data_IF_538872582874
#
_entry.id   IF_538872582874
#
_cell.length_a   1.000
_cell.length_b   1.000
_cell.length_c   1.000
_cell.angle_alpha   90.00
_cell.angle_beta   90.00
_cell.angle_gamma   90.00
#
_symmetry.space_group_name_H-M   'P 1'
#
loop_
_entity.id
_entity.type
_entity.pdbx_description
1 polymer ?
#
# COMPACT_ATOMS: atom_id res chain seq x y z
N UNK A 1 10.38 -12.35 10.91
CA UNK A 1 9.02 -10.87 10.03
C UNK A 1 8.18 -11.95 10.10
N UNK A 2 6.91 -11.06 9.61
CA UNK A 2 5.52 -11.43 9.80
C UNK A 2 5.58 -11.90 8.29
N UNK A 3 5.20 -13.16 8.14
CA UNK A 3 4.98 -13.82 7.28
C UNK A 3 3.91 -13.38 6.07
N UNK A 4 3.55 -13.86 5.38
CA UNK A 4 2.06 -13.16 3.79
C UNK A 4 1.23 -13.94 4.41
N UNK A 5 1.15 -15.21 4.59
CA UNK A 5 -0.13 -15.87 5.62
C UNK A 5 -0.56 -15.01 7.03
N UNK A 6 0.25 -14.85 7.61
CA UNK A 6 0.01 -14.17 8.78
C UNK A 6 -0.48 -12.50 8.81
N UNK A 7 0.35 -12.09 7.52
CA UNK A 7 -0.08 -10.67 7.34
C UNK A 7 -2.26 -10.45 6.65
N UNK A 8 -1.58 -11.71 5.70
CA UNK A 8 -3.66 -11.91 5.03
C UNK A 8 -4.25 -12.25 6.18
N UNK A 9 -4.06 -13.05 6.84
CA UNK A 9 -4.89 -13.43 8.67
C UNK A 9 -5.16 -11.61 9.17
N UNK A 10 -4.50 -11.40 9.62
CA UNK A 10 -4.33 -9.43 9.93
C UNK A 10 -5.16 -8.75 9.65
N UNK A 11 -4.67 -8.73 8.16
CA UNK A 11 -6.31 -8.16 7.33
C UNK A 11 -7.74 -8.15 7.30
N UNK A 12 -7.74 -9.85 7.31
CA UNK A 12 -9.29 -10.04 7.70
C UNK A 12 -9.93 -9.88 8.64
N UNK A 13 -8.49 -9.45 9.27
CA UNK A 13 -9.64 -9.29 11.03
C UNK A 13 -9.85 -8.30 11.69
N UNK A 14 -8.76 -7.23 11.52
CA UNK A 14 -8.96 -6.20 11.37
C UNK A 14 -9.50 -5.04 9.97
N UNK A 15 -9.09 -5.52 8.74
CA UNK A 15 -9.43 -4.41 8.15
C UNK A 15 -10.14 -5.08 6.73
N UNK A 16 -11.67 -5.98 7.07
CA UNK A 16 -12.33 -6.47 6.30
C UNK A 16 -12.91 -5.67 5.53
N UNK A 17 -13.34 -6.32 4.00
CA UNK A 17 -14.53 -5.54 3.25
C UNK A 17 -13.53 -4.46 2.61
N UNK A 18 -12.47 -4.42 2.34
CA UNK A 18 -11.11 -3.47 1.99
C UNK A 18 -11.10 -3.65 0.57
N UNK A 19 -10.80 -4.68 -0.03
CA UNK A 19 -10.79 -4.82 -1.69
C UNK A 19 -9.14 -4.78 -1.70
N UNK A 20 -8.50 -4.75 -0.64
CA UNK A 20 -7.21 -4.91 -0.37
C UNK A 20 -6.81 -6.41 -0.53
N UNK A 21 -5.75 -7.29 -1.62
CA UNK A 21 -5.17 -8.37 -1.22
C UNK A 21 -3.78 -7.79 -1.10
N UNK A 22 -3.31 -9.16 0.10
CA UNK A 22 -1.87 -9.02 -0.07
C UNK A 22 -1.22 -10.50 -1.11
N UNK A 23 -0.66 -9.64 -1.96
CA UNK A 23 -0.33 -9.97 -3.46
C UNK A 23 1.11 -10.70 -3.56
N UNK A 24 2.19 -10.34 -2.76
CA UNK A 24 3.72 -11.30 -2.93
C UNK A 24 4.06 -10.11 -1.70
N UNK A 25 5.23 -11.10 -1.21
CA UNK A 25 6.48 -10.32 -0.61
C UNK A 25 7.66 -10.97 -1.32
N UNK A 26 8.48 -10.23 -1.62
CA UNK A 26 9.79 -10.80 -2.17
C UNK A 26 11.09 -9.97 -1.02
N UNK A 27 11.89 -10.31 -1.19
CA UNK A 27 13.25 -10.02 -0.39
C UNK A 27 13.24 -8.71 0.14
N UNK A 28 12.99 -8.07 -0.75
CA UNK A 28 12.79 -6.39 -0.06
C UNK A 28 12.04 -5.62 -0.39
N UNK A 29 10.89 -5.79 -0.91
CA UNK A 29 9.25 -5.50 -1.08
C UNK A 29 8.24 -6.24 -1.32
N UNK A 30 6.95 -5.59 -0.45
CA UNK A 30 5.76 -6.52 -0.46
C UNK A 30 5.23 -5.77 -1.49
N UNK A 31 3.95 -6.69 -2.33
CA UNK A 31 2.93 -5.61 -3.66
C UNK A 31 1.26 -5.98 -2.43
N UNK A 32 0.53 -5.16 -2.87
CA UNK A 32 -0.60 -4.98 -2.14
C UNK A 32 -1.47 -4.81 -3.63
N UNK A 33 -2.65 -5.54 -3.84
CA UNK A 33 -3.79 -5.74 -5.03
C UNK A 33 -4.40 -4.45 -4.16
N UNK A 34 -4.73 -3.90 -5.19
CA UNK A 34 -6.07 -2.91 -4.84
C UNK A 34 -7.33 -3.72 -6.16
N UNK A 35 -8.79 -4.43 -5.61
CA UNK A 35 -9.56 -4.85 -6.99
C UNK A 35 -10.21 -3.39 -7.04
N UNK A 36 -10.01 -3.12 -8.16
CA UNK A 36 -10.43 -1.85 -8.28
C UNK A 36 -12.78 -1.98 -9.10
N UNK A 37 -13.06 -1.48 -7.71
CA UNK A 37 -14.63 -1.40 -7.91
C UNK A 37 -15.24 0.04 -8.43
N UNK A 38 -16.70 0.08 -8.49
CA UNK A 38 -17.30 1.23 -9.16
C UNK A 38 -17.03 2.22 -8.61
N UNK A 39 -17.16 1.82 -6.87
CA UNK A 39 -17.04 3.48 -5.88
C UNK A 39 -15.80 3.67 -6.27
N UNK A 40 -14.42 3.37 -6.56
CA UNK A 40 -12.99 3.76 -6.60
C UNK A 40 -13.50 4.85 -7.92
N UNK A 41 -14.52 4.82 -9.04
CA UNK A 41 -13.91 5.75 -10.10
C UNK A 41 -14.61 6.98 -9.98
N UNK A 42 -13.99 7.75 -10.63
CA UNK A 42 -14.75 8.82 -10.72
C UNK A 42 -15.39 9.75 -12.21
N UNK A 43 -16.00 10.08 -12.19
CA UNK A 43 -16.73 11.23 -13.07
C UNK A 43 -15.70 10.94 -14.64
N UNK A 44 -15.77 10.35 -15.49
CA UNK A 44 -15.21 9.82 -16.68
C UNK A 44 -14.57 8.68 -16.64
N UNK A 45 -14.64 7.73 -15.90
CA UNK A 45 -14.21 6.27 -15.53
C UNK A 45 -12.86 5.99 -15.44
N UNK A 46 -12.15 6.84 -14.40
CA UNK A 46 -11.21 6.43 -14.40
C UNK A 46 -10.74 6.48 -12.41
N UNK A 47 -10.11 5.64 -12.21
CA UNK A 47 -9.73 5.75 -10.85
C UNK A 47 -9.33 7.28 -10.34
N UNK A 48 -9.95 7.04 -9.23
CA UNK A 48 -9.94 8.26 -8.29
C UNK A 48 -8.32 8.62 -7.67
N UNK A 49 -7.90 9.64 -7.47
CA UNK A 49 -6.55 9.85 -6.89
C UNK A 49 -6.89 9.46 -5.32
N UNK A 50 -8.09 9.52 -4.29
CA UNK A 50 -7.45 9.52 -3.31
C UNK A 50 -7.64 7.94 -3.35
N UNK A 51 -8.02 6.94 -3.88
CA UNK A 51 -8.39 5.58 -3.96
C UNK A 51 -7.10 5.35 -4.17
N UNK A 52 -6.04 5.87 -5.05
CA UNK A 52 -4.93 5.53 -5.45
C UNK A 52 -3.48 5.92 -3.68
N UNK A 53 -4.71 6.75 -2.99
CA UNK A 53 -3.44 7.56 -2.21
C UNK A 53 -3.67 6.50 -1.23
N UNK A 54 -4.82 5.79 -0.71
CA UNK A 54 -5.06 5.13 0.07
C UNK A 54 -4.14 3.80 0.02
N UNK A 55 -4.29 3.10 -1.55
CA UNK A 55 -3.48 1.87 -1.60
C UNK A 55 -1.78 2.38 -1.17
N UNK A 56 -1.43 3.28 -1.74
CA UNK A 56 -0.34 3.76 -1.28
C UNK A 56 0.29 3.52 0.12
N UNK A 57 -0.65 4.45 0.90
CA UNK A 57 -0.76 4.39 2.17
C UNK A 57 -0.76 2.96 3.16
N UNK A 58 -1.83 2.11 2.43
CA UNK A 58 -1.66 0.54 2.72
C UNK A 58 -0.53 -0.12 2.48
N UNK A 59 0.31 -0.09 1.63
CA UNK A 59 0.93 -0.84 1.07
C UNK A 59 2.26 -0.57 1.99
N UNK A 60 2.54 0.60 2.56
CA UNK A 60 3.48 1.23 3.13
C UNK A 60 3.42 0.34 4.59
N UNK A 61 1.98 0.74 5.35
CA UNK A 61 2.02 -0.11 6.43
C UNK A 61 2.10 -1.42 6.47
N UNK A 62 2.18 -2.61 5.09
CA UNK A 62 2.16 -3.84 5.14
C UNK A 62 3.80 -3.93 4.85
N UNK A 63 4.50 -2.74 4.15
CA UNK A 63 5.82 -2.87 4.65
C UNK A 63 6.43 -2.57 5.81
N UNK A 64 5.88 -1.80 6.74
CA UNK A 64 6.60 -1.56 7.81
C UNK A 64 6.09 -2.82 8.86
N UNK A 65 4.96 -3.11 8.98
CA UNK A 65 4.32 -4.54 9.76
C UNK A 65 5.27 -5.43 9.60
N UNK A 66 5.45 -5.36 8.36
CA UNK A 66 6.35 -6.75 8.11
C UNK A 66 7.43 -7.02 8.48
N UNK A 67 8.10 -5.96 8.73
CA UNK A 67 9.39 -6.07 9.98
C UNK A 67 9.07 -5.81 11.27
N UNK A 68 8.22 -5.04 11.62
CA UNK A 68 7.86 -4.85 12.94
C UNK A 68 7.30 -5.59 13.90
N UNK A 69 6.43 -6.42 13.05
CA UNK A 69 5.38 -7.11 13.89
C UNK A 69 3.88 -6.55 13.63
N UNK A 70 3.05 -7.37 13.85
CA UNK A 70 1.67 -6.73 13.99
C UNK A 70 0.84 -5.78 14.52
N UNK A 71 1.61 -4.37 14.76
CA UNK A 71 1.71 -3.46 15.50
C UNK A 71 0.64 -2.61 14.70
N UNK A 72 -0.83 -2.38 14.93
CA UNK A 72 -2.06 -1.65 14.30
C UNK A 72 -1.80 -0.31 14.72
N UNK A 73 -1.69 0.03 16.01
CA UNK A 73 -1.50 1.40 16.04
C UNK A 73 -0.14 2.39 14.80
N UNK A 74 0.54 1.62 14.31
CA UNK A 74 1.68 2.27 13.33
C UNK A 74 0.61 3.41 12.64
N UNK A 75 1.41 4.36 12.46
CA UNK A 75 0.26 5.72 11.90
C UNK A 75 0.81 6.44 10.84
N UNK A 76 0.64 6.67 9.67
CA UNK A 76 0.98 7.76 9.02
C UNK A 76 0.99 9.30 9.16
N UNK A 77 2.26 9.64 8.97
CA UNK A 77 2.77 11.11 9.33
C UNK A 77 2.90 11.92 7.93
N UNK A 78 3.37 11.51 6.93
CA UNK A 78 3.58 12.08 6.18
C UNK A 78 3.40 11.15 4.47
N UNK A 79 2.69 11.65 4.01
CA UNK A 79 2.85 10.99 2.43
C UNK A 79 3.11 12.43 1.38
N UNK A 80 4.11 11.47 0.41
CA UNK A 80 4.13 12.47 -0.71
C UNK A 80 3.77 11.98 -2.06
N UNK A 81 2.58 12.14 -2.76
CA UNK A 81 2.24 11.19 -3.62
C UNK A 81 2.31 12.09 -4.92
N UNK A 82 2.79 11.51 -6.63
CA UNK A 82 2.92 11.84 -7.71
C UNK A 82 1.74 10.90 -8.32
N UNK A 83 0.95 11.99 -9.15
CA UNK A 83 0.34 11.03 -9.97
C UNK A 83 0.93 11.29 -11.62
N UNK A 84 0.91 10.24 -12.05
CA UNK A 84 1.92 10.12 -13.56
C UNK A 84 1.37 9.71 -14.51
N UNK A 85 0.02 9.10 -14.66
CA UNK A 85 -0.73 9.04 -15.59
C UNK A 85 -2.27 8.42 -15.18
N UNK A 86 -3.19 8.09 -16.01
CA UNK A 86 -4.67 7.43 -15.44
C UNK A 86 -4.56 5.97 -15.47
N UNK A 87 -4.72 5.57 -14.44
CA UNK A 87 -4.77 4.06 -14.83
C UNK A 87 -5.70 3.55 -15.47
N UNK A 88 -6.28 2.29 -15.93
CA UNK A 88 -6.83 2.08 -16.73
C UNK A 88 -8.25 1.31 -15.57
N UNK A 89 -9.86 1.61 -16.10
CA UNK A 89 -10.76 1.86 -15.49
C UNK A 89 -10.72 0.28 -15.06
N UNK A 90 -10.57 -0.48 -15.98
CA UNK A 90 -11.37 -2.15 -15.75
C UNK A 90 -10.43 -3.23 -15.15
N UNK A 91 -9.04 -2.55 -14.67
CA UNK A 91 -8.24 -3.34 -14.27
C UNK A 91 -7.68 -2.67 -12.27
N UNK A 92 -6.92 -3.78 -12.05
CA UNK A 92 -6.97 -3.83 -10.80
C UNK A 92 -5.39 -3.41 -10.50
N UNK A 93 -5.54 -2.62 -9.36
CA UNK A 93 -4.11 -1.93 -9.09
C UNK A 93 -2.96 -2.80 -8.39
N UNK A 94 -1.64 -2.30 -8.81
CA UNK A 94 -0.63 -3.08 -7.79
C UNK A 94 0.32 -2.05 -7.56
N UNK A 95 0.34 -1.85 -5.87
CA UNK A 95 1.17 -1.37 -5.50
C UNK A 95 2.34 -2.16 -5.05
N UNK A 96 3.99 -1.91 -5.13
CA UNK A 96 5.22 -1.95 -4.66
C UNK A 96 5.52 -1.38 -4.09
N UNK A 97 5.69 -1.81 -2.32
CA UNK A 97 6.54 -0.95 -1.75
C UNK A 97 7.60 -1.59 -1.18
N UNK A 98 8.77 -0.31 -0.78
CA UNK A 98 9.98 -1.16 -0.58
C UNK A 98 10.30 0.28 0.82
N UNK A 99 10.84 -0.29 2.28
CA UNK A 99 11.51 0.16 3.05
C UNK A 99 12.68 1.01 2.43
N UNK A 100 12.90 2.63 2.74
CA UNK A 100 14.20 3.01 2.35
C UNK A 100 14.61 2.91 3.81
N UNK A 101 14.05 3.17 4.58
CA UNK A 101 14.74 3.41 6.10
C UNK A 101 14.13 3.08 7.53
N UNK A 102 14.32 2.34 7.88
CA UNK A 102 13.23 1.61 9.58
C UNK A 102 14.53 1.97 10.59
N UNK A 103 13.81 3.40 11.07
CA UNK A 103 14.31 3.87 12.44
C UNK A 103 14.21 3.10 13.87
N UNK A 104 14.48 3.92 14.59
CA UNK A 104 13.20 3.30 16.13
C UNK A 104 11.77 4.08 16.18
N UNK A 105 11.55 5.07 15.34
CA UNK A 105 10.55 5.77 15.79
C UNK A 105 9.83 5.90 14.49
N UNK A 106 10.29 6.18 13.34
CA UNK A 106 10.43 6.46 11.90
C UNK A 106 10.41 5.65 10.89
N UNK A 107 10.00 5.38 10.07
CA UNK A 107 9.90 4.95 9.21
C UNK A 107 9.68 5.24 8.05
N UNK A 108 10.88 5.30 6.69
CA UNK A 108 10.22 5.80 5.15
C UNK A 108 10.07 4.91 4.28
N UNK A 109 9.80 5.30 3.44
CA UNK A 109 9.33 3.90 2.24
C UNK A 109 8.70 5.00 1.21
N UNK A 110 8.90 3.58 -0.12
CA UNK A 110 8.57 3.80 -1.35
C UNK A 110 7.74 3.46 -2.03
N UNK A 111 6.67 3.97 -2.75
CA UNK A 111 5.24 3.05 -3.64
C UNK A 111 5.54 3.06 -4.96
N UNK A 112 5.33 2.50 -5.90
CA UNK A 112 5.13 2.28 -7.29
C UNK A 112 4.01 1.56 -7.55
N UNK A 113 2.94 2.74 -8.06
CA UNK A 113 1.38 1.53 -8.56
C UNK A 113 1.61 1.55 -9.71
N UNK A 114 1.24 0.73 -10.25
CA UNK A 114 0.97 0.21 -11.97
C UNK A 114 -0.51 -0.40 -12.22
N UNK A 115 -1.23 -0.20 -12.95
CA UNK A 115 -2.35 -0.92 -13.65
C UNK A 115 -1.83 -2.42 -13.74
N UNK A 116 -2.98 -3.62 -12.90
CA UNK A 116 -2.42 -4.79 -13.88
C UNK A 116 -2.29 -4.98 -15.39
N UNK A 117 -1.15 -5.52 -15.47
CA UNK A 117 -0.72 -5.97 -16.98
C UNK A 117 0.08 -4.81 -17.87
N UNK A 118 0.29 -3.70 -17.35
CA UNK A 118 0.77 -2.53 -17.38
C UNK A 118 2.08 -2.06 -16.30
N UNK A 119 3.19 -2.01 -17.16
CA UNK A 119 4.59 -1.79 -16.09
C UNK A 119 4.35 -0.29 -15.61
N UNK A 120 4.34 0.21 -17.24
CA UNK A 120 4.30 1.72 -16.42
C UNK A 120 3.66 2.08 -15.28
N UNK A 121 3.93 2.98 -14.79
CA UNK A 121 3.48 3.51 -13.18
C UNK A 121 2.23 4.73 -13.26
N UNK A 122 1.74 4.74 -13.18
CA UNK A 122 0.59 5.38 -12.30
C UNK A 122 0.51 6.25 -11.68
N UNK A 123 1.27 6.09 -10.55
CA UNK A 123 1.79 6.63 -9.39
C UNK A 123 2.76 6.42 -8.74
N UNK A 124 3.53 7.49 -7.87
CA UNK A 124 4.75 7.18 -7.52
C UNK A 124 4.73 7.79 -5.94
N UNK A 125 5.32 7.21 -4.63
CA UNK A 125 4.65 7.52 -3.44
C UNK A 125 5.88 7.78 -2.73
N UNK A 126 6.09 8.47 -1.49
CA UNK A 126 7.20 8.56 -0.77
C UNK A 126 6.54 8.70 0.95
N UNK A 127 6.81 8.41 1.29
CA UNK A 127 5.83 8.00 2.73
C UNK A 127 6.20 7.73 3.95
N UNK A 128 6.13 8.47 5.14
CA UNK A 128 6.34 8.15 6.18
C UNK A 128 5.63 8.01 7.69
N UNK A 129 5.89 6.50 8.19
CA UNK A 129 5.13 6.14 9.50
C UNK A 129 5.87 6.46 10.58
N UNK A 130 4.72 6.67 11.34
CA UNK A 130 5.69 6.75 13.20
C UNK A 130 5.54 5.35 14.05
N UNK A 131 6.59 4.76 14.55
CA UNK A 131 6.52 3.96 14.68
C UNK A 131 6.09 3.74 16.30
N UNK A 132 4.89 3.06 17.03
CA UNK A 132 4.83 3.06 18.60
C UNK A 132 5.88 2.68 19.59
N UNK A 133 6.30 3.74 20.38
CA UNK A 133 7.50 2.92 21.40
C UNK A 133 6.58 1.60 21.84
N UNK A 134 5.76 1.66 22.13
CA UNK A 134 5.28 0.20 23.16
C UNK A 134 4.76 -0.75 22.09
N UNK A 135 5.33 -1.41 21.10
CA UNK A 135 4.72 -2.36 19.98
C UNK A 135 5.54 -3.58 20.83
#
# INVERSE_FOLDING_TARGET
>A
MVSKDQMIAFFRSEFPNTGYVIEDFTDNSVKVRHQVREQDLRPGGTVSGPTMMALADTALYVALLREIGLVSLAVTTSLNFNFLSKPVADRDLLAECKLLKRGKSLAVGEVTICSEGDEAPVAHATGTYSIPPNR
#
